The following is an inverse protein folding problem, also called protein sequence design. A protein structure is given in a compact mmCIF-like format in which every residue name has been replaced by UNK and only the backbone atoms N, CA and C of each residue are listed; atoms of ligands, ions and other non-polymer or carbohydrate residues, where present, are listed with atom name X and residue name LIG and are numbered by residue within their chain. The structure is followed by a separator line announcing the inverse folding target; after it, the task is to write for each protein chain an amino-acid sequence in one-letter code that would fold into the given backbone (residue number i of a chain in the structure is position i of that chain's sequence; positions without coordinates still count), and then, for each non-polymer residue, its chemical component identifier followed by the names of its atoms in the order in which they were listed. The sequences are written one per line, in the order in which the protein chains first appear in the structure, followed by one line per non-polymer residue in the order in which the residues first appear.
data_IF_925651454517
#
_entry.id   IF_925651454517
#
_cell.length_a   1.000
_cell.length_b   1.000
_cell.length_c   1.000
_cell.angle_alpha   90.00
_cell.angle_beta   90.00
_cell.angle_gamma   90.00
#
_symmetry.space_group_name_H-M   'P 1'
#
loop_
_entity.id
_entity.type
_entity.pdbx_description
1 polymer ?
#
# COMPACT_ATOMS: atom_id res chain seq x y z
N UNK A 1 3.30 -2.19 6.80
CA UNK A 1 4.25 -3.00 7.97
C UNK A 1 5.08 -3.91 8.13
N UNK A 2 5.75 -3.79 9.04
CA UNK A 2 7.18 -4.36 8.93
C UNK A 2 7.32 -5.23 10.10
N UNK A 3 8.45 -6.43 10.12
CA UNK A 3 8.60 -6.97 11.48
C UNK A 3 10.07 -6.06 11.80
N UNK A 4 10.15 -5.34 12.98
CA UNK A 4 11.11 -4.65 13.86
C UNK A 4 12.30 -5.73 14.29
N UNK A 5 13.23 -5.07 14.84
CA UNK A 5 14.41 -5.64 15.46
C UNK A 5 14.21 -7.03 16.81
N UNK A 6 13.10 -6.70 17.43
CA UNK A 6 12.69 -7.57 18.56
C UNK A 6 11.89 -8.82 17.41
N UNK A 7 11.50 -9.19 16.25
CA UNK A 7 10.71 -9.92 15.75
C UNK A 7 9.17 -9.75 16.15
N UNK A 8 8.95 -8.78 16.57
CA UNK A 8 7.53 -8.01 16.36
C UNK A 8 7.20 -7.34 15.18
N UNK A 9 5.39 -7.32 14.90
CA UNK A 9 5.31 -6.85 14.19
C UNK A 9 5.63 -5.23 14.39
N UNK A 10 5.70 -4.25 13.54
CA UNK A 10 5.44 -2.64 13.75
C UNK A 10 4.59 -2.43 12.26
N UNK A 11 4.64 -1.21 12.12
CA UNK A 11 4.58 0.23 11.89
C UNK A 11 5.57 0.28 10.89
N UNK A 12 5.67 0.38 9.75
CA UNK A 12 6.65 0.78 8.80
C UNK A 12 7.16 2.41 9.07
N UNK A 13 8.28 2.98 9.36
CA UNK A 13 8.13 4.10 10.04
C UNK A 13 7.98 4.99 9.31
N UNK A 14 7.56 6.39 9.78
CA UNK A 14 6.27 7.29 9.44
C UNK A 14 5.05 6.78 8.78
N UNK A 15 4.37 5.59 9.25
CA UNK A 15 3.36 5.20 8.40
C UNK A 15 2.30 6.28 9.47
N UNK A 16 2.51 5.71 10.72
CA UNK A 16 1.14 6.73 11.58
C UNK A 16 1.22 8.32 11.38
N UNK A 17 2.19 8.65 11.13
CA UNK A 17 2.39 10.33 11.15
C UNK A 17 2.09 10.50 9.42
N UNK A 18 2.35 9.55 8.64
CA UNK A 18 1.35 9.63 7.28
C UNK A 18 0.34 9.81 7.33
N UNK A 19 -0.58 8.61 7.94
CA UNK A 19 -2.11 8.48 7.91
C UNK A 19 -2.66 9.41 8.85
N UNK A 20 -1.93 10.15 9.98
CA UNK A 20 -2.45 11.22 10.38
C UNK A 20 -2.47 12.36 9.70
N UNK A 21 -1.87 12.58 8.78
CA UNK A 21 -1.15 13.67 7.81
C UNK A 21 -2.40 14.13 6.70
N UNK A 22 -2.40 12.24 6.41
CA UNK A 22 -3.40 12.37 4.97
C UNK A 22 -4.99 13.18 5.28
N UNK A 23 -5.37 13.78 4.46
CA UNK A 23 -6.72 14.68 3.89
C UNK A 23 -7.58 14.25 3.40
N UNK A 24 -6.94 13.24 2.19
CA UNK A 24 -7.24 12.83 1.00
C UNK A 24 -8.27 11.36 1.53
N UNK A 25 -9.21 10.86 1.02
CA UNK A 25 -9.21 9.55 1.46
C UNK A 25 -8.29 8.42 0.85
N UNK A 26 -7.89 7.65 1.47
CA UNK A 26 -7.40 6.30 1.24
C UNK A 26 -7.86 4.66 2.03
N UNK A 27 -7.21 3.80 1.82
CA UNK A 27 -7.19 2.38 2.35
C UNK A 27 -6.48 1.79 2.01
N UNK A 28 -6.16 0.04 2.65
CA UNK A 28 -5.60 -0.91 2.40
C UNK A 28 -6.53 -1.66 1.59
N UNK A 29 -5.62 -2.13 0.55
CA UNK A 29 -5.79 -3.21 -0.38
C UNK A 29 -4.68 -4.31 -0.56
N UNK A 30 -5.12 -5.47 -0.29
CA UNK A 30 -4.15 -6.49 0.27
C UNK A 30 -4.21 -7.82 -0.13
N UNK A 31 -3.15 -9.29 -0.73
CA UNK A 31 -3.63 -10.09 -0.79
C UNK A 31 -3.68 -11.14 0.60
N UNK A 32 -2.96 -10.43 1.82
CA UNK A 32 -3.87 -11.11 2.97
C UNK A 32 -4.94 -11.18 3.56
N UNK A 33 -5.29 -12.35 3.61
CA UNK A 33 -6.50 -12.69 4.22
C UNK A 33 -7.10 -11.56 5.36
N UNK A 34 -8.31 -11.58 5.70
CA UNK A 34 -9.17 -10.49 6.14
C UNK A 34 -8.72 -10.41 7.90
N UNK A 35 -8.56 -11.54 8.06
CA UNK A 35 -8.25 -11.61 9.72
C UNK A 35 -7.14 -11.68 9.82
N UNK A 36 -5.78 -11.86 8.74
CA UNK A 36 -4.55 -11.77 9.16
C UNK A 36 -4.34 -10.26 8.99
N UNK A 37 -5.11 -10.00 7.98
CA UNK A 37 -4.79 -7.98 7.68
C UNK A 37 -5.27 -7.46 9.02
N UNK A 38 -6.57 -7.41 9.50
CA UNK A 38 -6.66 -6.99 10.76
C UNK A 38 -5.83 -7.26 12.12
N UNK A 39 -5.51 -8.72 12.10
CA UNK A 39 -4.35 -8.86 13.11
C UNK A 39 -2.91 -7.85 13.28
N UNK A 40 -2.80 -8.20 11.74
CA UNK A 40 -1.31 -6.75 11.42
C UNK A 40 -1.71 -5.52 11.69
N UNK A 41 -2.76 -5.14 11.26
CA UNK A 41 -3.02 -3.29 11.65
C UNK A 41 -3.25 -3.25 12.92
N UNK A 42 -3.80 -4.55 13.62
CA UNK A 42 -3.76 -4.05 15.24
C UNK A 42 -2.15 -4.30 15.86
N UNK A 43 -1.32 -5.18 15.80
CA UNK A 43 -0.01 -4.87 15.97
C UNK A 43 0.60 -4.18 15.60
N UNK A 44 0.47 -3.67 14.62
CA UNK A 44 1.06 -2.22 13.80
C UNK A 44 0.47 -0.99 14.19
N UNK A 45 -0.56 -0.76 15.37
CA UNK A 45 -1.38 0.37 15.87
C UNK A 45 -2.08 1.09 14.75
N UNK A 46 -2.06 0.52 13.87
CA UNK A 46 -2.75 1.24 12.40
C UNK A 46 -4.35 0.63 12.52
N UNK A 47 -4.81 -0.13 13.01
CA UNK A 47 -6.51 -0.41 12.85
C UNK A 47 -7.25 0.82 13.05
N UNK A 48 -7.08 1.34 14.32
CA UNK A 48 -7.30 2.60 14.49
C UNK A 48 -7.62 4.21 13.40
N UNK A 49 -6.79 3.90 13.05
CA UNK A 49 -6.55 4.93 11.88
C UNK A 49 -6.84 4.43 10.63
N UNK A 50 -6.72 3.22 10.15
CA UNK A 50 -7.47 3.01 9.15
C UNK A 50 -9.18 2.41 9.02
N UNK A 51 -9.66 1.85 9.98
CA UNK A 51 -10.72 1.74 10.56
C UNK A 51 -11.44 0.55 9.69
N UNK A 52 -12.58 0.69 9.05
CA UNK A 52 -13.28 -0.07 7.65
C UNK A 52 -12.50 -0.17 6.34
N UNK A 53 -11.53 0.71 6.10
CA UNK A 53 -11.34 1.11 4.92
C UNK A 53 -10.17 0.35 4.08
N UNK A 54 -10.59 -1.04 4.04
CA UNK A 54 -9.05 -1.98 4.07
C UNK A 54 -10.56 -3.27 3.47
N UNK A 55 -9.75 -3.99 2.44
CA UNK A 55 -10.19 -4.76 1.32
C UNK A 55 -9.09 -5.73 1.14
N UNK A 56 -9.33 -6.74 0.84
CA UNK A 56 -8.75 -8.04 1.25
C UNK A 56 -9.25 -9.43 -0.14
N UNK A 57 -8.03 -9.69 -1.07
CA UNK A 57 -7.87 -10.23 -2.50
C UNK A 57 -8.92 -11.54 -1.85
N UNK A 58 -9.18 -11.85 -0.33
CA UNK A 58 -10.12 -13.25 -0.24
C UNK A 58 -11.20 -12.76 -0.29
N UNK A 59 -11.42 -11.78 0.16
CA UNK A 59 -13.04 -10.94 -0.07
C UNK A 59 -13.78 -10.74 -1.35
N UNK A 60 -12.59 -10.95 -2.38
CA UNK A 60 -13.36 -11.17 -3.61
C UNK A 60 -13.28 -12.77 -4.63
N UNK A 61 -12.10 -13.23 -3.92
CA UNK A 61 -11.58 -14.76 -4.36
C UNK A 61 -10.82 -14.85 -5.58
N UNK A 62 -10.11 -13.60 -6.05
CA UNK A 62 -9.22 -13.29 -6.68
C UNK A 62 -7.95 -12.65 -5.94
N UNK A 63 -6.71 -12.94 -6.26
CA UNK A 63 -5.85 -12.67 -6.01
C UNK A 63 -4.83 -11.49 -6.63
N UNK A 64 -4.10 -10.36 -6.20
CA UNK A 64 -3.02 -9.64 -7.62
C UNK A 64 -2.12 -10.82 -7.92
N UNK A 65 -2.03 -10.63 -9.25
CA UNK A 65 -1.47 -9.41 -9.98
C UNK A 65 -3.06 -8.68 -11.28
N UNK A 66 -4.33 -9.58 -10.45
CA UNK A 66 -5.63 -9.27 -10.70
C UNK A 66 -6.32 -7.79 -10.31
N UNK A 67 -6.81 -6.48 -11.18
CA UNK A 67 -6.56 -5.28 -10.75
C UNK A 67 -8.01 -5.79 -9.56
N UNK A 68 -9.02 -6.60 -9.38
CA UNK A 68 -10.46 -6.42 -8.87
C UNK A 68 -10.27 -5.91 -7.41
N UNK A 69 -9.37 -6.22 -6.58
CA UNK A 69 -9.13 -5.33 -5.48
C UNK A 69 -8.92 -4.19 -5.07
N UNK A 70 -7.93 -3.61 -6.28
CA UNK A 70 -8.07 -2.35 -6.18
C UNK A 70 -9.03 -1.51 -6.67
N UNK A 71 -9.48 -2.34 -7.57
CA UNK A 71 -10.58 -1.45 -8.34
C UNK A 71 -12.02 -1.37 -7.12
N UNK A 72 -12.55 -2.31 -6.96
CA UNK A 72 -13.65 -2.59 -5.64
C UNK A 72 -12.76 -1.51 -4.78
N UNK A 73 -12.01 -1.63 -4.06
CA UNK A 73 -11.65 -0.11 -3.27
C UNK A 73 -11.69 0.87 -3.87
N UNK A 74 -11.64 1.76 -5.15
CA UNK A 74 -11.58 2.46 -5.33
C UNK A 74 -13.29 2.86 -5.53
N UNK A 75 -14.05 1.88 -6.25
CA UNK A 75 -15.69 2.15 -6.28
C UNK A 75 -16.14 2.38 -5.08
N UNK A 76 -15.87 1.24 -3.95
CA UNK A 76 -16.12 1.45 -2.16
C UNK A 76 -15.78 2.91 -1.53
N UNK A 77 -15.24 3.36 -2.07
CA UNK A 77 -13.95 4.64 -1.63
C UNK A 77 -14.64 5.99 -2.42
N UNK A 78 -15.47 5.66 -3.23
CA UNK A 78 -16.53 6.51 -4.59
C UNK A 78 -15.28 7.06 -5.69
N UNK A 79 -13.85 6.80 -5.57
CA UNK A 79 -12.86 7.09 -6.14
C UNK A 79 -12.43 7.13 -7.44
N UNK A 80 -12.31 7.54 -8.72
CA UNK A 80 -11.74 6.80 -9.95
C UNK A 80 -10.83 6.28 -9.75
N UNK A 81 -10.82 5.24 -10.62
CA UNK A 81 -9.31 4.48 -10.73
C UNK A 81 -8.02 5.62 -11.38
N UNK A 82 -8.53 6.38 -11.83
CA UNK A 82 -7.13 7.34 -12.69
C UNK A 82 -7.06 8.11 -11.39
N UNK A 83 -7.84 8.46 -10.49
CA UNK A 83 -7.29 9.74 -9.07
C UNK A 83 -6.93 8.48 -8.60
N UNK A 84 -6.67 7.51 -8.45
CA UNK A 84 -6.30 6.66 -7.31
C UNK A 84 -4.15 6.79 -7.47
N UNK A 85 -3.93 6.66 -6.25
CA UNK A 85 -2.41 6.53 -6.27
C UNK A 85 -2.19 5.03 -5.77
N UNK A 86 -1.59 4.24 -5.96
CA UNK A 86 -0.99 3.38 -5.35
C UNK A 86 0.21 3.02 -4.62
N UNK A 87 0.45 2.65 -3.52
CA UNK A 87 1.76 2.79 -2.69
C UNK A 87 1.72 1.13 -2.71
N UNK A 88 2.89 1.02 -3.40
CA UNK A 88 2.95 -0.82 -2.86
C UNK A 88 4.78 -1.42 -3.47
N UNK A 89 5.06 -2.10 -2.48
CA UNK A 89 6.12 -2.88 -2.33
C UNK A 89 6.92 -4.20 -2.81
N UNK A 90 5.27 -4.42 -3.78
CA UNK A 90 5.75 -6.28 -4.94
C UNK A 90 5.24 -5.85 -6.03
N UNK A 91 5.99 -6.32 -7.11
CA UNK A 91 5.98 -6.29 -8.41
C UNK A 91 4.73 -7.24 -8.47
N UNK A 92 4.02 -7.75 -7.40
CA UNK A 92 2.10 -8.52 -7.70
C UNK A 92 1.62 -7.14 -7.91
N UNK A 93 1.85 -6.42 -6.62
CA UNK A 93 0.66 -5.45 -6.55
C UNK A 93 1.09 -3.86 -7.59
N UNK A 94 2.09 -3.63 -7.67
CA UNK A 94 2.78 -2.95 -8.82
C UNK A 94 2.34 -3.21 -10.16
N UNK A 95 1.94 -4.90 -10.33
CA UNK A 95 1.02 -5.19 -11.61
C UNK A 95 -0.01 -4.97 -11.66
N UNK A 96 -0.47 -5.36 -10.47
CA UNK A 96 -2.46 -5.04 -10.36
C UNK A 96 -2.77 -3.50 -10.45
N UNK A 97 -1.43 -2.58 -9.68
CA UNK A 97 -1.98 -0.85 -10.20
C UNK A 97 -2.15 -0.81 -11.71
N UNK A 98 -0.59 -1.35 -12.36
CA UNK A 98 -0.77 -1.34 -13.88
C UNK A 98 -1.87 -1.70 -14.68
N UNK A 99 -2.59 -2.91 -14.66
CA UNK A 99 -3.57 -3.51 -14.43
C UNK A 99 -5.13 -2.66 -14.52
N UNK A 100 -5.33 -2.06 -13.09
CA UNK A 100 -6.06 -1.75 -12.89
C UNK A 100 -6.21 0.21 -13.55
N UNK A 101 -5.00 0.36 -14.19
CA UNK A 101 -5.11 1.55 -14.94
C UNK A 101 -5.14 2.74 -13.50
N UNK A 102 -4.23 2.43 -12.72
CA UNK A 102 -3.92 3.58 -11.78
C UNK A 102 -2.45 4.17 -11.28
N UNK A 103 -2.38 5.20 -10.91
CA UNK A 103 -1.56 6.07 -10.98
C UNK A 103 -0.26 4.51 -9.42
N UNK A 104 0.95 4.50 -9.78
CA UNK A 104 1.74 4.09 -8.56
C UNK A 104 3.02 4.42 -8.49
N UNK A 105 3.36 4.57 -6.90
CA UNK A 105 5.15 4.26 -6.48
C UNK A 105 5.22 3.62 -5.72
N UNK A 106 6.44 2.36 -6.35
CA UNK A 106 7.33 1.79 -5.58
C UNK A 106 7.33 1.83 -4.23
N UNK A 107 7.56 1.04 -3.29
CA UNK A 107 7.78 1.67 -1.78
C UNK A 107 9.32 0.65 -1.41
N UNK A 108 10.45 1.08 -1.48
CA UNK A 108 11.52 0.15 -1.11
C UNK A 108 12.75 0.31 0.00
N UNK A 109 11.27 0.68 1.45
CA UNK A 109 12.47 1.49 2.47
C UNK A 109 11.97 0.83 3.51
N UNK A 110 11.25 -0.57 3.42
CA UNK A 110 11.24 -1.47 4.75
C UNK A 110 12.53 -2.08 4.82
N UNK A 111 12.54 -2.50 6.29
CA UNK A 111 14.12 -2.83 6.73
C UNK A 111 14.42 -3.97 5.88
N UNK A 112 13.68 -5.58 5.74
CA UNK A 112 13.65 -6.42 4.79
C UNK A 112 13.78 -6.12 3.26
N UNK A 113 13.96 -5.26 2.65
CA UNK A 113 13.93 -4.60 1.05
C UNK A 113 15.19 -4.61 0.74
N UNK A 114 15.93 -5.72 -0.35
CA UNK A 114 17.36 -5.59 -0.77
C UNK A 114 17.47 -4.80 -1.65
N UNK A 115 18.34 -4.55 -2.60
CA UNK A 115 18.69 -4.45 -3.54
C UNK A 115 18.06 -4.53 -4.88
N UNK A 116 17.98 -5.88 -4.72
CA UNK A 116 17.59 -7.06 -5.73
C UNK A 116 15.99 -6.58 -6.05
N UNK A 117 15.38 -6.59 -4.74
CA UNK A 117 13.74 -6.11 -5.12
C UNK A 117 13.85 -4.69 -5.62
N UNK A 118 14.76 -3.49 -4.76
CA UNK A 118 14.58 -2.46 -5.26
C UNK A 118 14.37 -2.27 -7.19
N UNK A 119 15.28 -3.03 -7.87
CA UNK A 119 15.89 -3.17 -9.18
C UNK A 119 14.41 -3.40 -10.12
N UNK A 120 14.01 -4.69 -9.09
CA UNK A 120 12.90 -5.59 -9.80
C UNK A 120 11.78 -4.63 -9.55
N UNK A 121 11.40 -3.65 -8.53
CA UNK A 121 10.33 -2.67 -8.77
C UNK A 121 10.38 -1.31 -9.45
N UNK A 122 11.84 -1.36 -10.00
CA UNK A 122 12.07 -0.70 -10.91
C UNK A 122 11.80 -0.50 -11.86
N UNK A 123 11.73 -1.85 -12.69
CA UNK A 123 11.34 -2.70 -14.29
C UNK A 123 9.91 -1.96 -14.27
N UNK A 124 8.77 -2.64 -13.17
CA UNK A 124 7.58 -1.66 -13.42
C UNK A 124 7.20 -0.40 -13.92
N UNK A 125 8.27 0.68 -13.93
CA UNK A 125 7.92 1.84 -14.30
C UNK A 125 7.32 2.68 -13.69
N UNK A 126 7.33 2.38 -11.64
CA UNK A 126 6.67 3.80 -11.25
C UNK A 126 7.14 5.31 -11.21
N UNK A 127 6.04 5.86 -10.97
CA UNK A 127 6.51 7.10 -10.99
C UNK A 127 7.34 7.79 -9.84
N UNK A 128 7.21 6.91 -8.64
CA UNK A 128 8.63 6.88 -7.97
C UNK A 128 8.65 5.88 -7.03
N UNK A 129 10.43 5.71 -6.66
CA UNK A 129 11.02 4.41 -5.73
C UNK A 129 10.93 5.39 -4.38
N UNK A 130 10.52 4.82 -3.52
CA UNK A 130 10.10 5.59 -2.21
C UNK A 130 11.04 4.68 -1.85
N UNK A 131 11.79 5.37 -0.99
CA UNK A 131 12.96 4.59 0.53
C UNK A 131 12.18 5.24 2.04
N UNK A 132 11.50 6.06 1.93
CA UNK A 132 10.60 6.49 3.40
C UNK A 132 9.59 6.99 2.98
N UNK A 133 8.65 6.67 4.17
CA UNK A 133 7.20 7.62 3.89
C UNK A 133 7.13 8.87 3.64
N UNK A 134 7.75 9.74 3.99
CA UNK A 134 7.64 11.31 4.45
C UNK A 134 8.37 11.42 2.61
N UNK A 135 8.64 10.82 1.48
CA UNK A 135 8.89 11.29 0.62
C UNK A 135 7.06 11.29 -0.13
N UNK A 136 6.56 10.62 0.51
CA UNK A 136 4.82 10.45 -0.18
C UNK A 136 4.50 12.13 0.07
N UNK A 137 5.07 12.61 1.41
CA UNK A 137 4.20 13.76 1.50
C UNK A 137 4.47 14.73 0.39
N UNK A 138 5.85 15.36 0.23
CA UNK A 138 6.03 16.00 -1.28
C UNK A 138 5.12 15.36 -2.73
N UNK A 139 4.84 14.14 -2.86
CA UNK A 139 4.58 13.61 -4.11
C UNK A 139 2.93 14.24 -4.04
N UNK A 140 2.40 14.14 -2.77
CA UNK A 140 0.57 14.75 -2.35
C UNK A 140 0.36 15.85 -1.85
N UNK A 141 1.80 17.11 -2.01
CA UNK A 141 1.25 18.47 -1.72
C UNK A 141 1.70 18.69 -3.42
N UNK A 142 0.63 19.07 -4.13
CA UNK A 142 0.75 20.08 -4.91
C UNK A 142 1.43 21.30 -5.10
N UNK A 143 2.25 21.60 -5.46
CA UNK A 143 2.88 22.67 -6.25
C UNK A 143 2.59 24.11 -6.22
#
# INVERSE_FOLDING_TARGET
MQLAASGILSATPGAVELLQWLSIPFCVASNTSRFELIHRMRAANLLGLVGSRFFSSDDIGVRKPDPSVLLLAAEIMGVSARECLVIEDSVIGLSAARNANMRYCAFGGARHHTSRLRNDLRTFEPEALLLNLAELKGLLCPM
#
